data_IF_684003881274
#
_entry.id   IF_684003881274
#
_cell.length_a   1.000
_cell.length_b   1.000
_cell.length_c   1.000
_cell.angle_alpha   90.00
_cell.angle_beta   90.00
_cell.angle_gamma   90.00
#
_symmetry.space_group_name_H-M   'P 1'
#
loop_
_entity.id
_entity.type
_entity.pdbx_description
1 polymer ?
#
# COMPACT_ATOMS: atom_id res chain seq x y z
N UNK A 1 8.01 2.33 -41.69
CA UNK A 1 7.11 2.65 -40.85
C UNK A 1 7.67 1.36 -39.85
N UNK A 2 8.22 2.20 -38.85
CA UNK A 2 8.85 1.56 -37.60
C UNK A 2 7.96 0.95 -36.51
N UNK A 3 8.65 -0.78 -36.63
CA UNK A 3 8.00 -1.55 -35.66
C UNK A 3 8.02 -1.38 -34.55
N UNK A 4 7.47 -1.25 -33.24
CA UNK A 4 7.67 -0.47 -31.71
C UNK A 4 7.66 -2.04 -31.89
N UNK A 5 8.99 -2.76 -31.01
CA UNK A 5 9.31 -3.90 -30.68
C UNK A 5 9.42 -4.04 -28.50
N UNK A 6 8.19 -4.35 -28.39
CA UNK A 6 8.15 -4.51 -27.23
C UNK A 6 8.96 -5.84 -26.52
N UNK A 7 9.69 -5.96 -25.63
CA UNK A 7 10.39 -7.10 -25.03
C UNK A 7 9.88 -7.16 -23.91
N UNK A 8 9.93 -8.36 -23.70
CA UNK A 8 9.42 -9.05 -22.23
C UNK A 8 10.21 -8.75 -21.12
N UNK A 9 11.38 -8.15 -21.13
CA UNK A 9 11.96 -7.27 -20.06
C UNK A 9 10.72 -5.41 -20.20
N UNK A 10 10.18 -5.32 -20.62
CA UNK A 10 9.48 -4.20 -20.93
C UNK A 10 8.09 -4.39 -20.24
N UNK A 11 8.12 -5.48 -20.22
CA UNK A 11 6.85 -5.94 -19.65
C UNK A 11 6.96 -6.05 -18.54
N UNK A 12 6.74 -5.23 -17.24
CA UNK A 12 6.79 -5.60 -15.67
C UNK A 12 5.17 -6.19 -15.86
N UNK A 13 5.78 -7.25 -15.34
CA UNK A 13 4.74 -8.37 -14.92
C UNK A 13 4.16 -8.59 -13.40
N UNK A 14 5.08 -7.76 -12.76
CA UNK A 14 5.03 -7.84 -11.20
C UNK A 14 4.54 -6.70 -10.51
N UNK A 15 2.95 -6.64 -10.34
CA UNK A 15 2.31 -5.43 -10.01
C UNK A 15 2.33 -6.31 -8.26
N UNK A 16 3.62 -6.90 -7.54
CA UNK A 16 3.75 -7.28 -6.30
C UNK A 16 3.77 -5.82 -5.52
N UNK A 17 3.31 -5.43 -4.78
CA UNK A 17 2.74 -4.55 -3.93
C UNK A 17 2.71 -4.96 -2.38
N UNK A 18 3.62 -4.36 -1.57
CA UNK A 18 3.60 -4.70 -0.54
C UNK A 18 2.01 -4.25 0.81
N UNK A 19 1.20 -5.06 1.00
CA UNK A 19 0.18 -4.58 1.72
C UNK A 19 0.56 -3.60 3.57
N UNK A 20 0.37 -3.04 3.68
CA UNK A 20 1.06 -2.36 4.85
C UNK A 20 -0.17 -3.01 6.12
N UNK A 21 -1.12 -3.52 5.88
CA UNK A 21 -2.10 -4.56 6.65
C UNK A 21 -1.79 -5.87 7.33
N UNK A 22 -1.62 -6.54 6.43
CA UNK A 22 -1.26 -8.24 6.56
C UNK A 22 0.31 -8.61 6.22
N UNK A 23 0.92 -7.16 6.12
CA UNK A 23 2.56 -7.07 5.64
C UNK A 23 2.89 -8.39 5.06
N UNK A 24 1.79 -8.16 3.58
CA UNK A 24 2.66 -9.65 2.99
C UNK A 24 2.55 -8.95 1.50
N UNK A 25 3.82 -9.39 0.22
CA UNK A 25 3.60 -8.76 -0.97
C UNK A 25 2.76 -9.87 -1.39
N UNK A 26 1.81 -9.56 -2.45
CA UNK A 26 0.48 -9.67 -3.14
C UNK A 26 0.55 -8.97 -4.38
N UNK A 27 0.65 -10.05 -5.52
CA UNK A 27 -0.32 -9.58 -7.01
C UNK A 27 -1.20 -9.60 -6.87
N UNK A 28 -2.12 -8.06 -6.87
CA UNK A 28 -3.37 -7.72 -6.92
C UNK A 28 -3.49 -6.51 -6.92
N UNK A 29 -5.22 -6.41 -6.88
CA UNK A 29 -5.87 -5.28 -6.87
C UNK A 29 -5.87 -4.83 -5.19
N UNK A 30 -5.73 -3.29 -5.47
CA UNK A 30 -5.81 -2.79 -3.79
C UNK A 30 -5.88 -1.24 -3.85
N UNK A 31 -5.81 -0.56 -2.85
CA UNK A 31 -6.09 1.30 -2.79
C UNK A 31 -4.17 1.52 -2.52
N UNK A 32 -4.11 2.99 -3.04
CA UNK A 32 -3.23 2.95 -2.05
C UNK A 32 -3.20 4.72 -1.77
N UNK A 33 -3.16 4.67 -0.78
CA UNK A 33 -3.58 5.72 0.06
C UNK A 33 -2.21 6.30 0.74
N UNK A 34 -1.65 7.42 0.69
CA UNK A 34 -0.58 8.14 0.67
C UNK A 34 0.78 7.43 0.52
N UNK A 35 0.83 6.62 -0.47
CA UNK A 35 1.88 6.23 -1.04
C UNK A 35 2.56 4.67 0.10
N UNK A 36 1.31 4.09 0.43
CA UNK A 36 1.21 3.11 1.09
C UNK A 36 0.15 1.92 0.23
N UNK A 37 0.17 0.76 0.09
CA UNK A 37 -0.84 -0.15 -0.30
C UNK A 37 -1.45 -0.87 0.59
N UNK A 38 -2.77 -1.20 0.16
CA UNK A 38 -3.51 -1.78 1.16
C UNK A 38 -4.53 -2.76 0.02
N UNK A 39 -3.91 -4.29 0.22
CA UNK A 39 -4.85 -4.84 -0.78
C UNK A 39 -6.33 -4.90 -0.40
N UNK A 40 -7.15 -5.50 -1.52
CA UNK A 40 -8.62 -5.79 -1.44
C UNK A 40 -9.04 -6.77 -0.62
N UNK A 41 -8.05 -7.42 -0.12
CA UNK A 41 -8.66 -8.35 1.07
C UNK A 41 -8.92 -7.29 2.30
N UNK A 42 -7.77 -6.59 2.92
CA UNK A 42 -7.80 -5.71 3.96
C UNK A 42 -8.92 -4.97 3.90
N UNK A 43 -8.85 -4.43 2.72
CA UNK A 43 -9.86 -3.20 2.26
C UNK A 43 -11.42 -4.04 2.62
N UNK A 44 -11.43 -4.91 2.04
CA UNK A 44 -12.93 -5.31 2.29
C UNK A 44 -13.05 -6.25 3.56
N UNK A 45 -12.18 -6.43 4.19
CA UNK A 45 -12.22 -6.61 6.03
C UNK A 45 -12.25 -5.03 7.00
N UNK A 46 -11.77 -4.07 6.36
CA UNK A 46 -12.10 -2.45 7.07
C UNK A 46 -13.02 -2.40 7.01
N UNK A 47 -13.90 -2.55 5.44
CA UNK A 47 -15.45 -1.73 5.27
C UNK A 47 -16.45 -2.99 5.78
N UNK A 48 -15.92 -4.18 6.16
CA UNK A 48 -17.06 -5.05 6.67
C UNK A 48 -16.65 -4.74 8.73
N UNK A 49 -15.58 -4.08 8.99
CA UNK A 49 -15.63 -4.31 10.88
C UNK A 49 -16.44 -2.67 11.21
N UNK A 50 -17.44 -3.33 12.39
CA UNK A 50 -17.87 -2.19 12.59
C UNK A 50 -16.81 -0.78 13.35
N UNK A 51 -17.08 0.49 13.23
CA UNK A 51 -16.24 1.07 13.49
C UNK A 51 -16.01 1.70 15.60
N UNK A 52 -17.17 0.80 16.05
CA UNK A 52 -17.33 0.21 17.20
C UNK A 52 -15.84 -1.10 18.05
N UNK A 53 -15.55 -1.78 17.19
CA UNK A 53 -14.78 -2.58 17.30
C UNK A 53 -13.29 -2.59 17.18
N UNK A 54 -13.10 -2.80 18.26
CA UNK A 54 -11.99 -2.73 18.66
C UNK A 54 -10.69 -2.82 17.56
N UNK A 55 -10.89 -3.96 16.69
CA UNK A 55 -9.89 -4.25 15.53
C UNK A 55 -9.62 -2.94 14.45
N UNK A 56 -11.12 -2.45 14.67
CA UNK A 56 -11.02 -1.03 13.66
C UNK A 56 -10.08 -0.25 14.19
N UNK A 57 -10.01 0.30 15.53
CA UNK A 57 -9.11 1.05 15.72
C UNK A 57 -7.92 0.29 15.80
N UNK A 58 -7.56 -0.45 16.19
CA UNK A 58 -6.00 -1.15 15.49
C UNK A 58 -5.67 -1.28 13.95
N UNK A 59 -6.42 -1.38 12.89
CA UNK A 59 -5.83 -1.11 11.65
C UNK A 59 -5.81 0.60 11.41
N UNK A 60 -6.76 1.09 11.90
CA UNK A 60 -6.94 2.87 11.81
C UNK A 60 -5.40 3.35 12.82
N UNK A 61 -4.99 2.62 13.34
CA UNK A 61 -3.82 3.01 14.52
C UNK A 61 -2.39 2.54 13.28
N UNK A 62 -2.44 1.37 12.61
CA UNK A 62 -1.41 0.83 11.57
C UNK A 62 -0.97 1.37 10.90
N UNK A 63 -2.62 1.79 10.09
CA UNK A 63 -2.44 3.18 9.11
C UNK A 63 -1.59 4.82 9.32
N UNK A 64 -2.28 5.19 10.57
CA UNK A 64 -1.94 6.34 10.96
C UNK A 64 -0.46 6.00 11.56
N UNK A 65 0.00 5.52 12.05
CA UNK A 65 1.39 5.09 13.10
C UNK A 65 2.44 4.76 11.54
N UNK A 66 2.03 3.93 10.50
CA UNK A 66 2.87 3.93 9.30
C UNK A 66 2.99 5.57 8.96
N UNK A 67 2.28 6.65 8.65
CA UNK A 67 1.81 7.50 7.84
C UNK A 67 3.20 8.92 9.00
N UNK A 68 2.93 8.71 10.41
CA UNK A 68 3.95 9.65 11.59
C UNK A 68 5.16 9.11 10.98
N UNK A 69 5.30 7.20 11.07
CA UNK A 69 7.08 7.29 10.53
C UNK A 69 7.59 7.80 8.80
N UNK A 70 6.51 7.74 7.72
CA UNK A 70 7.08 8.24 6.73
C UNK A 70 7.46 9.67 6.69
N UNK A 71 6.10 10.51 7.27
CA UNK A 71 6.46 12.12 7.74
C UNK A 71 8.27 12.45 8.16
N UNK A 72 8.08 11.83 9.51
CA UNK A 72 9.65 11.63 10.33
C UNK A 72 10.68 12.29 9.16
N UNK A 73 10.48 10.38 8.61
CA UNK A 73 11.93 10.28 7.44
C UNK A 73 11.99 11.15 6.88
N UNK A 74 10.84 11.40 5.91
CA UNK A 74 10.75 13.02 5.00
C UNK A 74 11.02 14.14 5.20
N UNK A 75 10.86 14.60 6.50
CA UNK A 75 11.76 15.61 7.15
C UNK A 75 13.12 15.77 7.87
N UNK A 76 13.46 14.63 7.30
CA UNK A 76 15.39 14.20 8.01
C UNK A 76 15.86 14.28 6.50
N UNK A 77 15.40 14.11 5.81
CA UNK A 77 15.66 13.97 4.07
C UNK A 77 15.52 15.79 3.48
N UNK A 78 15.05 16.58 4.23
CA UNK A 78 15.35 17.93 3.87
C UNK A 78 15.98 19.14 4.08
N UNK A 79 16.68 18.75 5.50
CA UNK A 79 17.77 19.52 6.04
C UNK A 79 19.02 18.87 6.08
N UNK A 80 19.07 17.79 5.37
CA UNK A 80 20.90 17.67 4.46
C UNK A 80 20.70 18.07 3.19
#
# INVERSE_FOLDING_TARGET
>A
MRIMEINNKDIWRGNKKYCIICEEELEGSGIDIMGYFICEECVKEINSISVNDNKYDLLKNKINGNYYKKNIKNRRKRIN
#
